data_IF_039883364232
#
_entry.id   IF_039883364232
#
_cell.length_a   1.000
_cell.length_b   1.000
_cell.length_c   1.000
_cell.angle_alpha   90.00
_cell.angle_beta   90.00
_cell.angle_gamma   90.00
#
_symmetry.space_group_name_H-M   'P 1'
#
loop_
_entity.id
_entity.type
_entity.pdbx_description
1 polymer ?
#
# COMPACT_ATOMS: atom_id res chain seq x y z
N UNK A 1 20.08 17.93 -7.04
CA UNK A 1 19.11 17.95 -8.27
C UNK A 1 18.27 19.39 -8.12
N UNK A 2 17.78 19.97 -8.41
CA UNK A 2 17.07 21.23 -8.08
C UNK A 2 15.71 20.89 -8.68
N UNK A 3 14.58 21.01 -8.18
CA UNK A 3 13.13 20.15 -8.83
C UNK A 3 12.75 21.15 -10.47
N UNK A 4 13.15 22.50 -10.01
CA UNK A 4 12.79 22.88 -11.35
C UNK A 4 13.37 22.28 -12.95
N UNK A 5 14.63 21.59 -12.67
CA UNK A 5 15.45 21.15 -13.84
C UNK A 5 14.71 19.57 -14.01
N UNK A 6 13.57 19.21 -13.08
CA UNK A 6 13.13 17.98 -13.34
C UNK A 6 11.45 18.31 -14.19
N UNK A 7 11.80 17.59 -15.81
CA UNK A 7 10.51 17.81 -16.54
C UNK A 7 8.98 17.37 -16.07
N UNK A 8 8.03 17.89 -16.10
CA UNK A 8 7.22 17.53 -14.64
C UNK A 8 6.80 17.74 -13.77
N UNK A 9 7.91 18.32 -12.90
CA UNK A 9 7.95 18.38 -11.52
C UNK A 9 6.63 19.03 -10.91
N UNK A 10 6.40 19.82 -12.23
CA UNK A 10 5.18 20.69 -11.52
C UNK A 10 3.70 19.87 -12.11
N UNK A 11 3.84 18.59 -12.46
CA UNK A 11 2.61 17.65 -12.55
C UNK A 11 2.20 16.91 -11.57
N UNK A 12 1.26 17.40 -10.92
CA UNK A 12 0.76 16.77 -9.74
C UNK A 12 -0.94 15.98 -9.67
N UNK A 13 -0.68 14.97 -8.92
CA UNK A 13 -1.99 14.03 -9.12
C UNK A 13 -2.72 13.42 -7.81
N UNK A 14 -3.73 13.77 -7.83
CA UNK A 14 -4.66 13.66 -6.55
C UNK A 14 -4.29 12.03 -5.90
N UNK A 15 -4.11 11.19 -7.28
CA UNK A 15 -4.02 9.73 -6.51
C UNK A 15 -2.50 8.83 -7.58
N UNK A 16 -2.20 7.71 -7.11
CA UNK A 16 -1.61 6.85 -7.91
C UNK A 16 -1.71 6.46 -9.28
N UNK A 17 -3.39 6.26 -8.82
CA UNK A 17 -4.23 5.66 -10.42
C UNK A 17 -3.70 6.57 -11.55
N UNK A 18 -4.50 7.73 -11.17
CA UNK A 18 -4.45 9.19 -12.25
C UNK A 18 -2.62 9.31 -12.61
N UNK A 19 -1.82 9.29 -12.38
CA UNK A 19 -0.53 9.44 -12.43
C UNK A 19 -0.35 7.87 -13.50
N UNK A 20 -0.60 7.00 -12.80
CA UNK A 20 -0.36 5.65 -13.98
C UNK A 20 -1.43 5.34 -15.22
N UNK A 21 -2.66 6.35 -15.26
CA UNK A 21 -3.45 6.66 -16.62
C UNK A 21 -2.24 7.68 -17.33
N UNK A 22 -1.33 8.67 -16.81
CA UNK A 22 -0.34 9.02 -17.95
C UNK A 22 0.66 8.89 -18.49
N UNK A 23 1.09 7.44 -17.50
CA UNK A 23 2.32 7.22 -18.47
C UNK A 23 1.31 5.86 -19.22
N UNK A 24 0.14 4.96 -18.51
CA UNK A 24 -0.75 4.60 -19.96
C UNK A 24 -0.69 4.69 -21.36
N UNK A 25 -0.78 6.55 -21.11
CA UNK A 25 -1.24 6.94 -22.21
C UNK A 25 -0.39 7.67 -23.45
N UNK A 26 0.95 7.63 -22.63
CA UNK A 26 2.50 8.20 -23.01
C UNK A 26 2.63 9.51 -22.93
N UNK A 27 2.00 9.96 -21.37
CA UNK A 27 2.18 11.11 -21.45
C UNK A 27 3.29 11.85 -20.21
N UNK A 28 3.54 10.62 -19.69
CA UNK A 28 5.10 10.91 -18.78
C UNK A 28 5.57 9.38 -19.28
N UNK A 29 6.87 9.10 -18.71
CA UNK A 29 7.99 8.20 -19.01
C UNK A 29 7.38 7.29 -17.80
N UNK A 30 7.82 7.70 -16.53
CA UNK A 30 7.29 7.25 -14.64
C UNK A 30 7.17 8.24 -13.94
N UNK A 31 6.22 7.72 -12.85
CA UNK A 31 5.92 8.17 -12.39
C UNK A 31 6.01 7.67 -10.46
N UNK A 32 6.35 8.28 -9.00
CA UNK A 32 5.60 7.65 -7.95
C UNK A 32 4.57 6.56 -8.10
N UNK A 33 4.49 5.65 -7.33
CA UNK A 33 3.14 4.87 -7.57
C UNK A 33 3.43 3.50 -6.69
N UNK A 34 2.20 2.97 -6.39
CA UNK A 34 2.05 1.63 -5.97
C UNK A 34 2.04 0.51 -7.01
N UNK A 35 3.01 -0.54 -6.49
CA UNK A 35 3.06 -1.57 -7.36
C UNK A 35 1.49 -2.53 -7.78
N UNK A 36 0.61 -2.09 -6.88
CA UNK A 36 -0.94 -2.36 -7.34
C UNK A 36 -1.32 -1.98 -8.33
N UNK A 37 -1.54 -0.36 -8.65
CA UNK A 37 -1.56 0.09 -9.59
C UNK A 37 -0.93 -0.38 -10.74
N UNK A 38 -0.22 -0.27 -10.52
CA UNK A 38 1.22 -1.04 -12.18
C UNK A 38 0.35 -2.52 -12.25
N UNK A 39 0.04 -2.77 -11.74
CA UNK A 39 -0.14 -4.18 -11.70
C UNK A 39 -1.11 -4.41 -12.47
N UNK A 40 -2.16 -3.58 -12.12
CA UNK A 40 -3.99 -3.29 -12.64
C UNK A 40 -3.59 -2.56 -13.81
N UNK A 41 -2.60 -1.69 -14.16
CA UNK A 41 -2.63 -1.22 -15.36
C UNK A 41 -1.84 -1.96 -16.70
N UNK A 42 -1.12 -2.80 -16.09
CA UNK A 42 -0.05 -3.70 -17.25
C UNK A 42 1.09 -3.21 -17.22
N UNK A 43 1.87 -2.18 -16.17
CA UNK A 43 2.55 -1.20 -16.63
C UNK A 43 3.82 -2.01 -15.78
N UNK A 44 4.91 -1.49 -16.24
CA UNK A 44 6.12 -1.82 -15.53
C UNK A 44 6.10 -1.78 -14.21
N UNK A 45 7.21 -1.90 -12.93
CA UNK A 45 7.36 -1.51 -11.85
C UNK A 45 8.92 -1.50 -11.61
N UNK A 46 9.12 -0.81 -10.91
CA UNK A 46 10.46 -0.38 -10.34
C UNK A 46 10.85 -0.33 -8.54
N UNK A 47 11.04 -0.85 -8.16
CA UNK A 47 10.52 -1.36 -6.70
C UNK A 47 11.73 0.02 -5.85
N UNK A 48 10.88 0.63 -4.94
CA UNK A 48 11.80 1.98 -4.49
C UNK A 48 12.14 1.26 -2.69
N UNK A 49 11.13 0.77 -2.45
CA UNK A 49 10.97 0.73 -1.05
C UNK A 49 9.92 -0.05 -0.74
N UNK A 50 9.49 -0.69 1.00
CA UNK A 50 8.17 -0.76 1.51
C UNK A 50 7.45 0.36 1.83
N UNK A 51 6.11 0.62 1.57
CA UNK A 51 5.52 1.23 2.88
C UNK A 51 4.73 0.50 3.58
N UNK A 52 4.35 0.57 5.15
CA UNK A 52 3.86 -0.10 5.68
C UNK A 52 2.15 0.75 6.47
N UNK A 53 1.38 0.10 5.90
CA UNK A 53 0.05 0.83 6.60
C UNK A 53 -0.38 0.52 7.98
N UNK A 54 -0.72 0.92 9.42
CA UNK A 54 -1.17 0.61 10.26
C UNK A 54 -2.56 0.91 10.43
N UNK A 55 -3.60 -0.13 10.69
CA UNK A 55 -5.03 0.15 11.29
C UNK A 55 -5.71 1.08 12.68
N UNK A 56 -5.63 1.96 12.72
CA UNK A 56 -5.75 2.86 14.30
C UNK A 56 -7.08 2.26 14.45
N UNK A 57 -7.15 1.67 15.79
CA UNK A 57 -8.57 1.68 16.39
C UNK A 57 -8.74 2.25 17.34
N UNK A 58 -9.39 3.76 18.02
CA UNK A 58 -9.90 3.95 19.38
C UNK A 58 -10.01 3.08 20.05
N UNK A 59 -9.07 3.19 21.55
CA UNK A 59 -9.48 2.30 22.54
C UNK A 59 -11.10 2.10 23.57
N UNK A 60 -11.39 2.94 23.30
CA UNK A 60 -13.13 2.85 23.63
C UNK A 60 -13.93 2.27 22.66
N UNK A 61 -13.38 2.24 21.28
CA UNK A 61 -13.83 1.09 20.34
C UNK A 61 -13.83 -0.33 20.42
N UNK A 62 -12.49 -0.61 20.68
CA UNK A 62 -11.68 -1.97 20.77
C UNK A 62 -12.47 -3.35 20.58
N UNK A 63 -13.62 -2.78 21.64
CA UNK A 63 -14.24 -4.02 22.10
C UNK A 63 -15.63 -3.81 21.56
N UNK A 64 -15.95 -3.23 20.50
CA UNK A 64 -16.74 -2.73 19.84
C UNK A 64 -17.71 -4.49 19.10
N UNK A 65 -17.82 -5.23 18.88
CA UNK A 65 -18.65 -6.16 18.14
C UNK A 65 -18.86 -6.06 16.90
N UNK A 66 -18.54 -5.16 16.13
CA UNK A 66 -17.98 -4.96 14.44
C UNK A 66 -16.68 -4.76 14.10
N UNK A 67 -15.58 -4.05 15.46
CA UNK A 67 -14.20 -3.98 15.32
C UNK A 67 -13.93 -5.80 15.56
N UNK A 68 -14.81 -6.70 16.29
CA UNK A 68 -14.00 -7.66 16.80
C UNK A 68 -14.10 -8.80 16.07
N UNK A 69 -15.51 -8.60 15.44
CA UNK A 69 -15.97 -9.41 13.76
C UNK A 69 -14.27 -9.10 12.86
N UNK A 70 -14.40 -7.63 12.53
CA UNK A 70 -13.65 -7.42 11.24
C UNK A 70 -12.12 -7.98 11.73
N UNK A 71 -11.52 -7.75 13.00
CA UNK A 71 -10.57 -8.35 13.80
C UNK A 71 -10.22 -10.08 13.68
N UNK A 72 -11.46 -10.94 13.83
CA UNK A 72 -11.77 -11.84 13.93
C UNK A 72 -11.32 -12.67 11.92
N UNK A 73 -12.26 -12.04 11.09
CA UNK A 73 -11.87 -12.25 9.56
C UNK A 73 -10.48 -11.85 9.46
N UNK A 74 -9.85 -10.75 9.25
CA UNK A 74 -8.42 -11.12 8.55
C UNK A 74 -7.75 -12.09 8.81
N UNK A 75 -7.98 -13.19 10.05
CA UNK A 75 -7.14 -14.08 10.13
C UNK A 75 -7.72 -15.39 9.74
N UNK A 76 -8.68 -14.94 8.87
CA UNK A 76 -9.57 -16.49 8.48
C UNK A 76 -8.88 -17.21 6.98
N UNK A 77 -8.68 -18.48 6.76
CA UNK A 77 -8.08 -18.29 5.56
C UNK A 77 -8.74 -17.74 4.33
N UNK A 78 -9.83 -17.83 4.03
CA UNK A 78 -10.88 -16.59 2.89
C UNK A 78 -10.11 -15.26 2.65
N UNK A 79 -9.70 -14.71 3.81
CA UNK A 79 -9.40 -13.38 3.83
C UNK A 79 -7.75 -13.63 3.48
N UNK A 80 -6.97 -14.47 3.96
CA UNK A 80 -5.45 -14.71 3.16
C UNK A 80 -5.29 -15.16 1.99
N UNK A 81 -6.16 -15.95 1.11
CA UNK A 81 -6.83 -16.30 0.04
C UNK A 81 -7.33 -15.04 -1.07
N UNK A 82 -7.64 -14.06 -0.24
CA UNK A 82 -8.05 -12.87 -1.36
C UNK A 82 -6.52 -12.30 -1.27
N UNK A 83 -5.69 -12.19 0.19
CA UNK A 83 -4.79 -11.53 -0.44
C UNK A 83 -3.69 -11.64 -1.14
N UNK A 84 -3.56 -13.01 -1.03
CA UNK A 84 -2.10 -13.71 -2.12
C UNK A 84 -2.63 -13.34 -3.46
N UNK A 85 -4.08 -13.02 -3.79
CA UNK A 85 -4.32 -12.39 -5.15
C UNK A 85 -4.05 -10.36 -5.50
N UNK A 86 -3.69 -10.30 -4.64
CA UNK A 86 -3.44 -9.07 -4.29
C UNK A 86 -2.07 -8.19 -4.32
N UNK A 87 -1.50 -8.37 -6.15
CA UNK A 87 -0.37 -7.98 -6.48
C UNK A 87 -0.07 -6.39 -5.72
N UNK A 88 1.51 -6.83 -5.18
CA UNK A 88 1.82 -5.15 -4.56
C UNK A 88 1.80 -5.10 -2.56
N UNK A 89 0.75 -5.89 -2.26
CA UNK A 89 0.27 -5.82 -1.09
C UNK A 89 1.75 -7.34 -0.30
N UNK A 90 2.13 -7.32 0.87
CA UNK A 90 2.17 -8.07 1.71
C UNK A 90 1.30 -7.73 2.82
N UNK A 91 0.65 -8.96 3.20
CA UNK A 91 -0.36 -8.91 4.31
C UNK A 91 0.19 -10.00 5.73
N UNK A 92 1.59 -10.38 5.26
CA UNK A 92 1.91 -11.47 6.60
C UNK A 92 1.86 -10.93 8.03
N UNK A 93 1.83 -9.92 8.06
CA UNK A 93 1.69 -9.43 9.79
C UNK A 93 0.21 -8.43 9.69
N UNK A 94 -0.69 -8.95 8.73
CA UNK A 94 -1.72 -8.37 9.07
C UNK A 94 -2.57 -8.94 10.49
N UNK A 95 -3.41 -8.23 11.27
CA UNK A 95 -3.62 -8.66 12.80
C UNK A 95 -3.10 -8.65 13.74
N UNK A 96 -2.02 -8.21 13.77
CA UNK A 96 -1.00 -8.17 14.89
C UNK A 96 -1.57 -6.80 15.61
N UNK A 97 -1.57 -6.52 16.63
CA UNK A 97 -1.57 -5.52 17.41
C UNK A 97 0.10 -5.17 17.82
N UNK A 98 0.08 -3.97 17.07
CA UNK A 98 1.56 -3.20 17.05
C UNK A 98 1.10 -1.50 18.48
N UNK A 99 1.96 -1.75 19.38
CA UNK A 99 2.10 -0.65 20.44
C UNK A 99 3.49 -0.05 20.07
N UNK A 100 3.03 1.79 20.65
CA UNK A 100 4.25 2.39 20.10
C UNK A 100 5.51 1.93 21.10
N UNK A 101 6.69 2.17 20.82
CA UNK A 101 7.83 1.06 21.38
C UNK A 101 8.21 -0.28 21.07
N UNK A 102 7.64 -0.75 20.54
CA UNK A 102 8.05 -2.41 20.08
C UNK A 102 8.83 -2.06 18.83
N UNK A 103 9.59 -2.84 18.63
CA UNK A 103 10.43 -2.99 17.29
C UNK A 103 9.41 -3.91 16.29
N UNK A 104 9.54 -3.29 15.16
CA UNK A 104 8.78 -4.16 13.82
C UNK A 104 9.47 -4.83 13.45
N UNK A 105 8.37 -6.01 12.81
CA UNK A 105 8.77 -7.09 11.45
C UNK A 105 10.09 -6.37 10.25
N UNK A 106 11.08 -6.61 10.21
CA UNK A 106 11.57 -6.23 8.77
C UNK A 106 10.48 -6.12 7.42
N UNK A 107 10.89 -4.90 7.00
CA UNK A 107 10.44 -5.33 5.46
C UNK A 107 10.57 -6.69 4.88
N UNK A 108 9.51 -6.34 3.91
CA UNK A 108 9.78 -7.89 2.96
C UNK A 108 11.06 -7.83 1.73
N UNK A 109 11.87 -8.87 2.38
CA UNK A 109 12.97 -8.54 1.24
C UNK A 109 14.59 -7.71 1.62
N UNK A 110 14.65 -7.24 3.07
CA UNK A 110 15.59 -7.15 4.12
C UNK A 110 16.26 -8.29 4.69
#
# INVERSE_FOLDING_TARGET
IEAETIQGYDKEFSSHLDAGLEILAGRADAAPCIRAVAGLLDLDFIPLRWERFDLLIRRNRFFDPGIQLFLGLVHEPPFQQLADKLTGYDLSTTGRMVFPGQSLPPEPGE
#
